data_IF_600740262253
#
_entry.id   IF_600740262253
#
_cell.length_a   1.000
_cell.length_b   1.000
_cell.length_c   1.000
_cell.angle_alpha   90.00
_cell.angle_beta   90.00
_cell.angle_gamma   90.00
#
_symmetry.space_group_name_H-M   'P 1'
#
loop_
_entity.id
_entity.type
_entity.pdbx_description
1 polymer ?
#
# COMPACT_ATOMS: atom_id res chain seq x y z
N UNK A 1 -13.02 1.73 -2.65
CA UNK A 1 -12.90 2.83 -3.96
C UNK A 1 -11.56 2.45 -4.72
N UNK A 2 -11.51 1.94 -5.95
CA UNK A 2 -10.91 1.94 -6.43
C UNK A 2 -9.76 2.75 -6.90
N UNK A 3 -8.14 2.11 -6.99
CA UNK A 3 -7.66 3.16 -7.38
C UNK A 3 -6.73 2.64 -9.00
N UNK A 4 -6.42 3.31 -9.45
CA UNK A 4 -5.29 2.41 -10.55
C UNK A 4 -4.01 4.40 -10.73
N UNK A 5 -2.64 3.31 -10.49
CA UNK A 5 -1.87 4.31 -10.05
C UNK A 5 -0.62 4.18 -10.35
N UNK A 6 0.26 4.61 -10.52
CA UNK A 6 1.61 4.05 -10.61
C UNK A 6 2.98 4.63 -9.91
N UNK A 7 3.52 3.85 -9.16
CA UNK A 7 4.82 4.62 -7.82
C UNK A 7 5.62 4.39 -9.05
N UNK A 8 6.44 6.03 -9.24
CA UNK A 8 7.62 6.52 -9.42
C UNK A 8 8.91 6.63 -8.67
N UNK A 9 10.15 6.99 -9.62
CA UNK A 9 10.68 7.18 -8.72
C UNK A 9 10.52 8.51 -8.86
N UNK A 10 10.95 10.03 -8.13
CA UNK A 10 11.47 11.34 -8.01
C UNK A 10 12.17 11.95 -9.61
N UNK A 11 11.58 13.10 -10.25
CA UNK A 11 12.46 13.08 -11.83
C UNK A 11 13.68 13.17 -11.52
N UNK A 12 14.26 12.10 -12.08
CA UNK A 12 15.95 12.18 -11.74
C UNK A 12 16.74 11.24 -11.26
N UNK A 13 15.58 10.63 -10.23
CA UNK A 13 16.19 9.64 -9.55
C UNK A 13 15.91 8.23 -9.67
N UNK A 14 16.36 7.16 -8.76
CA UNK A 14 15.38 5.37 -9.29
C UNK A 14 15.53 5.11 -7.89
N UNK A 15 14.68 4.10 -7.86
CA UNK A 15 14.04 3.59 -6.96
C UNK A 15 14.82 2.88 -6.47
N UNK A 16 15.19 2.80 -5.10
CA UNK A 16 16.43 2.13 -4.44
C UNK A 16 16.48 0.56 -4.40
N UNK A 17 14.77 -0.10 -4.78
CA UNK A 17 15.53 -1.42 -4.69
C UNK A 17 15.55 -1.89 -5.96
N UNK A 18 15.82 -3.56 -6.16
CA UNK A 18 16.31 -3.89 -7.85
C UNK A 18 14.89 -4.80 -7.46
N UNK A 19 14.50 -5.02 -8.85
CA UNK A 19 13.30 -6.24 -8.94
C UNK A 19 13.66 -7.45 -8.06
N UNK A 20 14.64 -7.90 -7.81
CA UNK A 20 14.43 -9.08 -7.63
C UNK A 20 14.76 -9.16 -5.77
N UNK A 21 14.95 -7.87 -5.34
CA UNK A 21 14.50 -7.40 -4.01
C UNK A 21 13.14 -7.37 -3.56
N UNK A 22 12.57 -6.54 -4.60
CA UNK A 22 11.55 -6.39 -4.17
C UNK A 22 10.25 -7.75 -4.64
N UNK A 23 10.73 -8.75 -5.40
CA UNK A 23 9.40 -9.80 -5.48
C UNK A 23 9.68 -10.11 -4.34
N UNK A 24 10.70 -10.60 -3.58
CA UNK A 24 11.98 -11.11 -2.50
C UNK A 24 10.50 -10.68 -0.86
N UNK A 25 10.34 -9.20 -0.75
CA UNK A 25 10.07 -8.72 -0.03
C UNK A 25 8.49 -8.71 -0.18
N UNK A 26 7.81 -8.97 -1.55
CA UNK A 26 6.79 -8.88 -1.48
C UNK A 26 6.49 -10.22 -1.43
N UNK A 27 6.75 -11.67 -1.81
CA UNK A 27 6.74 -12.39 -1.66
C UNK A 27 6.51 -13.23 -0.53
N UNK A 28 6.90 -12.70 0.71
CA UNK A 28 6.68 -12.69 1.91
C UNK A 28 5.40 -11.80 2.51
N UNK A 29 4.97 -11.24 2.02
CA UNK A 29 3.80 -10.55 2.52
C UNK A 29 2.29 -11.42 2.17
N UNK A 30 1.66 -11.59 3.43
CA UNK A 30 0.86 -12.97 3.36
C UNK A 30 -0.45 -12.26 2.27
N UNK A 31 -0.93 -13.54 1.60
CA UNK A 31 -1.99 -12.74 1.07
C UNK A 31 -1.38 -12.23 -0.21
N UNK A 32 -0.30 -12.55 -0.23
CA UNK A 32 0.81 -11.61 -1.84
C UNK A 32 0.70 -13.14 -3.18
N UNK A 33 0.55 -12.84 -3.86
CA UNK A 33 0.64 -13.98 -5.23
C UNK A 33 1.45 -12.60 -6.32
N UNK A 34 2.49 -13.45 -5.78
CA UNK A 34 3.87 -12.87 -6.92
C UNK A 34 4.16 -13.61 -8.11
N UNK A 35 4.36 -12.94 -9.23
CA UNK A 35 4.64 -13.97 -10.33
C UNK A 35 6.31 -13.18 -10.51
N UNK A 36 6.78 -14.40 -11.23
CA UNK A 36 7.86 -14.20 -11.85
C UNK A 36 8.27 -12.87 -13.29
N UNK A 37 7.14 -12.72 -14.08
CA UNK A 37 6.81 -12.02 -14.81
C UNK A 37 6.63 -10.01 -13.87
N UNK A 38 6.51 -10.07 -13.00
CA UNK A 38 6.56 -9.03 -12.18
C UNK A 38 4.76 -8.81 -11.85
N UNK A 39 3.84 -9.38 -12.41
CA UNK A 39 1.95 -9.29 -11.68
C UNK A 39 2.59 -9.76 -10.52
N UNK A 40 1.25 -9.37 -9.80
CA UNK A 40 0.95 -10.01 -8.61
C UNK A 40 -0.15 -9.70 -7.97
N UNK A 41 -1.41 -10.20 -7.15
CA UNK A 41 -2.06 -10.05 -6.51
C UNK A 41 -2.17 -9.91 -5.09
N UNK A 42 -2.80 -9.34 -4.32
CA UNK A 42 -2.66 -8.88 -2.81
C UNK A 42 -4.40 -8.81 -2.20
N UNK A 43 -5.07 -9.72 -1.65
CA UNK A 43 -5.84 -10.54 -1.14
C UNK A 43 -5.52 -9.96 -0.10
N UNK A 44 -6.44 -9.24 1.05
CA UNK A 44 -6.45 -8.80 2.43
C UNK A 44 -7.48 -9.91 3.09
N UNK A 45 -7.69 -10.82 3.47
CA UNK A 45 -8.51 -11.66 3.80
C UNK A 45 -9.05 -11.42 5.25
N UNK A 46 -8.61 -10.39 5.92
CA UNK A 46 -9.21 -9.78 7.03
C UNK A 46 -9.47 -8.71 6.89
N UNK A 47 -9.80 -8.54 5.72
CA UNK A 47 -11.35 -7.40 5.41
C UNK A 47 -12.49 -7.66 5.19
N UNK A 48 -13.16 -7.13 5.25
CA UNK A 48 -14.66 -7.65 5.09
C UNK A 48 -15.43 -6.36 4.35
N UNK A 49 -15.68 -6.64 3.25
CA UNK A 49 -15.31 -7.83 2.38
C UNK A 49 -14.03 -7.51 2.39
N UNK A 50 -13.49 -8.36 1.34
CA UNK A 50 -12.15 -8.65 1.15
C UNK A 50 -11.69 -7.87 0.25
N UNK A 51 -10.31 -7.00 0.28
CA UNK A 51 -9.69 -6.12 -0.67
C UNK A 51 -9.06 -6.89 -1.66
N UNK A 52 -8.66 -6.37 -3.07
CA UNK A 52 -7.91 -7.39 -3.92
C UNK A 52 -7.34 -6.07 -4.70
N UNK A 53 -6.29 -6.64 -5.09
CA UNK A 53 -5.12 -4.80 -5.38
C UNK A 53 -4.04 -5.93 -6.53
N UNK A 54 -4.53 -5.88 -7.64
CA UNK A 54 -3.81 -6.17 -8.80
C UNK A 54 -2.14 -4.82 -9.35
N UNK A 55 -1.24 -5.82 -9.32
CA UNK A 55 -0.29 -5.28 -9.64
C UNK A 55 1.29 -5.35 -10.67
N UNK A 56 1.47 -4.82 -11.05
CA UNK A 56 2.94 -5.36 -12.09
C UNK A 56 3.99 -4.59 -11.75
N UNK A 57 5.25 -4.76 -11.43
CA UNK A 57 5.94 -4.17 -11.31
C UNK A 57 6.92 -4.42 -12.55
N UNK A 58 7.36 -3.23 -13.28
CA UNK A 58 8.09 -2.86 -14.38
C UNK A 58 9.74 -2.82 -14.38
N UNK A 59 10.44 -3.53 -14.67
CA UNK A 59 11.93 -3.11 -14.69
C UNK A 59 12.15 -3.32 -15.38
N UNK A 60 13.88 -2.41 -15.76
CA UNK A 60 14.92 -2.14 -16.54
C UNK A 60 16.21 -2.81 -16.46
N UNK A 61 16.75 -4.07 -16.69
CA UNK A 61 17.78 -4.37 -16.31
C UNK A 61 17.89 -5.02 -14.79
N UNK A 62 16.67 -5.33 -14.38
CA UNK A 62 16.97 -5.58 -12.96
C UNK A 62 16.25 -4.36 -12.13
N UNK A 63 16.68 -3.04 -12.79
CA UNK A 63 16.22 -1.99 -11.75
C UNK A 63 14.49 -1.37 -12.21
N UNK A 64 14.22 -1.38 -10.89
CA UNK A 64 12.73 -0.72 -11.10
C UNK A 64 13.22 0.31 -11.54
N UNK A 65 11.61 0.29 -12.44
CA UNK A 65 11.05 1.50 -13.41
C UNK A 65 9.93 2.33 -12.78
N UNK A 66 9.19 1.22 -12.51
CA UNK A 66 7.88 1.76 -11.90
C UNK A 66 7.03 0.65 -11.68
N UNK A 67 5.99 1.09 -10.62
CA UNK A 67 4.96 -0.48 -9.99
C UNK A 67 3.52 0.52 -10.06
N UNK A 68 2.79 -0.46 -10.68
CA UNK A 68 1.35 -0.22 -11.40
C UNK A 68 0.89 -1.07 -10.47
N UNK A 69 -0.59 -0.50 -9.83
CA UNK A 69 -1.34 -0.77 -9.36
C UNK A 69 -2.39 -0.42 -9.32
N UNK A 70 -3.67 -1.25 -8.91
CA UNK A 70 -5.36 -0.87 -9.53
C UNK A 70 -5.77 -2.10 -8.94
N UNK A 71 -6.92 -1.65 -8.38
CA UNK A 71 -8.03 -2.35 -7.40
C UNK A 71 -8.48 -1.67 -6.10
N UNK A 72 -8.81 -2.46 -5.32
CA UNK A 72 -9.26 -1.74 -3.64
C UNK A 72 -8.03 -2.53 -2.79
N UNK A 73 -8.10 -1.16 -2.28
CA UNK A 73 -6.83 -1.48 -1.38
C UNK A 73 -7.04 -0.26 -0.05
N UNK A 74 -6.89 -0.32 1.48
CA UNK A 74 -7.06 0.41 2.20
C UNK A 74 -5.51 1.04 2.50
N UNK A 75 -5.44 2.00 3.37
CA UNK A 75 -4.43 2.41 3.65
C UNK A 75 -3.36 1.79 3.96
N UNK A 76 -3.69 1.05 5.20
CA UNK A 76 -2.42 -0.11 5.36
C UNK A 76 -1.73 -0.99 4.60
N UNK A 77 -2.50 -1.39 3.77
CA UNK A 77 -1.88 -2.40 2.26
C UNK A 77 -0.96 -1.27 1.82
N UNK A 78 -1.47 -0.21 1.34
CA UNK A 78 -0.53 0.93 0.98
C UNK A 78 0.01 1.12 1.09
N UNK A 79 0.25 1.54 2.67
CA UNK A 79 1.53 1.97 3.25
C UNK A 79 2.77 0.80 3.37
N UNK A 80 2.17 -0.42 3.16
CA UNK A 80 3.04 -1.60 3.42
C UNK A 80 3.54 -1.28 1.54
N UNK A 81 3.21 -1.54 0.89
CA UNK A 81 3.77 -1.49 -0.32
C UNK A 81 4.37 -0.54 -0.79
N UNK A 82 3.63 0.71 -0.69
CA UNK A 82 4.96 1.73 -0.76
C UNK A 82 6.24 1.75 0.08
N UNK A 83 6.35 1.35 1.06
CA UNK A 83 7.24 1.07 1.71
C UNK A 83 8.15 -0.08 1.50
N UNK A 84 7.67 -1.20 0.90
CA UNK A 84 8.54 -2.11 0.21
C UNK A 84 9.50 -1.47 -1.44
N UNK A 85 8.72 -0.59 -1.85
CA UNK A 85 8.96 -0.54 -3.34
C UNK A 85 9.90 0.66 -2.75
N UNK A 86 9.98 1.74 -1.79
CA UNK A 86 11.34 2.22 -1.56
C UNK A 86 12.25 1.44 -0.07
N UNK A 87 12.21 0.23 -0.13
CA UNK A 87 13.06 -0.41 0.23
C UNK A 87 13.59 -0.29 1.47
N UNK A 88 11.83 -0.05 2.32
CA UNK A 88 11.86 -0.12 3.66
C UNK A 88 11.37 -1.38 4.22
N UNK A 89 12.11 -2.10 5.19
CA UNK A 89 11.69 -3.35 5.41
C UNK A 89 10.80 -3.53 6.61
N UNK A 90 10.18 -4.72 6.47
CA UNK A 90 9.64 -4.92 7.67
C UNK A 90 8.15 -4.21 7.98
N UNK A 91 7.45 -4.91 8.88
CA UNK A 91 6.28 -4.07 9.41
C UNK A 91 6.36 -3.17 9.58
N UNK A 92 5.00 -2.11 9.55
CA UNK A 92 5.12 -0.33 10.24
C UNK A 92 4.98 -0.67 11.67
N UNK A 93 5.67 0.40 12.19
CA UNK A 93 5.63 0.42 13.76
C UNK A 93 4.55 0.32 14.23
N UNK A 94 4.55 -0.49 15.23
CA UNK A 94 3.41 -0.33 16.17
C UNK A 94 2.91 0.85 17.00
N UNK A 95 2.94 1.68 16.41
CA UNK A 95 2.48 2.74 17.01
C UNK A 95 1.09 3.45 16.18
N UNK A 96 0.69 2.00 15.46
CA UNK A 96 -0.71 2.34 15.58
C UNK A 96 -1.20 1.89 16.03
N UNK A 97 -1.23 1.51 17.53
CA UNK A 97 -2.00 1.08 18.90
C UNK A 97 -3.47 1.52 18.68
N UNK A 98 -2.94 3.18 18.66
CA UNK A 98 -3.93 3.92 18.92
C UNK A 98 -4.95 4.77 17.94
N UNK A 99 -5.66 5.05 17.76
CA UNK A 99 -5.89 5.76 16.89
C UNK A 99 -5.41 7.07 16.40
N UNK A 100 -5.21 7.97 17.45
CA UNK A 100 -4.62 8.59 17.42
C UNK A 100 -3.43 8.67 17.03
N UNK A 101 -2.22 7.82 17.54
CA UNK A 101 -0.85 7.44 17.04
C UNK A 101 -1.04 7.07 15.86
N UNK A 102 -2.29 6.08 14.90
CA UNK A 102 -2.01 5.51 13.89
C UNK A 102 -2.07 6.68 12.83
N UNK A 103 -3.02 8.10 13.23
CA UNK A 103 -2.93 9.36 12.13
C UNK A 103 -1.26 9.60 11.99
N UNK A 104 -1.23 9.87 12.85
CA UNK A 104 0.18 10.32 12.99
C UNK A 104 1.97 9.97 12.48
N UNK A 105 1.42 8.54 12.59
CA UNK A 105 2.43 7.57 12.31
C UNK A 105 2.62 7.51 10.40
N UNK A 106 0.96 7.23 10.61
CA UNK A 106 0.73 7.58 9.04
C UNK A 106 1.62 8.25 8.22
N UNK A 107 0.97 9.74 8.75
CA UNK A 107 2.02 11.17 8.25
C UNK A 107 3.36 10.80 8.03
N UNK A 108 3.92 10.18 9.13
CA UNK A 108 5.20 10.17 8.99
C UNK A 108 5.68 9.06 8.16
N UNK A 109 5.32 7.99 8.08
CA UNK A 109 5.76 6.89 7.55
C UNK A 109 5.81 7.58 6.12
N UNK A 110 4.79 8.41 5.24
CA UNK A 110 4.88 8.62 3.94
C UNK A 110 6.20 9.97 3.68
N UNK A 111 6.24 10.78 4.99
CA UNK A 111 7.38 11.37 4.48
C UNK A 111 8.55 10.83 4.18
N UNK A 112 9.21 9.73 4.28
CA UNK A 112 10.91 9.30 3.28
C UNK A 112 9.55 8.74 2.46
N UNK A 113 8.71 8.09 2.28
CA UNK A 113 8.33 7.23 0.79
C UNK A 113 8.61 8.70 0.26
N UNK A 114 8.14 9.60 0.18
CA UNK A 114 7.98 10.80 -0.89
C UNK A 114 8.82 11.72 -1.03
N UNK A 115 10.48 11.18 -0.35
CA UNK A 115 11.71 11.95 -1.00
C UNK A 115 12.07 10.49 -1.83
N UNK A 116 11.82 9.85 -2.12
CA UNK A 116 11.56 8.42 -2.47
C UNK A 116 11.05 8.34 -4.29
N UNK A 117 9.56 8.74 -4.04
CA UNK A 117 9.31 8.16 -4.80
C UNK A 117 7.62 8.97 -4.99
N UNK A 118 7.12 9.61 -6.08
CA UNK A 118 6.22 9.93 -5.96
C UNK A 118 4.74 8.98 -7.39
N UNK A 119 3.66 9.21 -7.17
CA UNK A 119 2.20 8.84 -7.67
C UNK A 119 1.99 9.36 -9.02
N UNK A 120 1.81 8.61 -10.18
CA UNK A 120 1.06 9.18 -10.75
C UNK A 120 -0.43 8.61 -10.90
N UNK A 121 -1.96 9.13 -11.51
CA UNK A 121 -2.98 8.47 -11.11
C UNK A 121 -3.65 8.97 -12.91
N UNK A 122 -3.25 7.57 -13.47
CA UNK A 122 -3.64 6.97 -14.30
C UNK A 122 -4.52 7.82 -15.36
N UNK A 123 -5.83 7.57 -14.75
CA UNK A 123 -7.00 7.92 -15.20
C UNK A 123 -6.94 9.25 -15.07
N UNK A 124 -6.47 10.11 -14.22
CA UNK A 124 -6.65 11.49 -14.10
C UNK A 124 -5.30 11.98 -15.04
N UNK A 125 -4.54 11.62 -15.23
CA UNK A 125 -3.36 12.03 -15.78
C UNK A 125 -1.97 12.83 -15.46
N UNK A 126 -2.44 13.10 -13.61
CA UNK A 126 -1.88 13.76 -12.48
C UNK A 126 -0.71 13.57 -11.84
N UNK A 127 0.23 13.98 -10.88
CA UNK A 127 1.17 13.36 -10.63
C UNK A 127 0.44 13.85 -8.77
N UNK A 128 1.01 12.89 -7.81
CA UNK A 128 -0.12 13.30 -6.40
C UNK A 128 1.02 12.59 -5.76
N UNK A 129 0.85 12.68 -4.51
CA UNK A 129 1.64 11.76 -3.46
C UNK A 129 1.08 10.86 -3.07
N UNK A 130 1.97 9.58 -2.10
CA UNK A 130 1.78 8.52 -1.56
C UNK A 130 0.26 9.35 -0.57
N UNK A 131 0.83 10.11 0.14
CA UNK A 131 0.05 10.41 1.43
C UNK A 131 -1.31 11.23 0.98
N UNK A 132 -1.49 11.68 -0.43
CA UNK A 132 -2.78 12.11 -0.99
C UNK A 132 -3.52 10.96 -1.19
N UNK A 133 -3.11 9.49 -1.53
CA UNK A 133 -3.24 8.71 -2.64
C UNK A 133 -3.60 7.84 -0.60
N UNK A 134 -3.13 7.79 0.05
CA UNK A 134 -4.02 7.32 1.51
C UNK A 134 -5.16 8.00 2.45
N UNK A 135 -4.62 9.51 2.15
CA UNK A 135 -5.93 9.98 2.37
C UNK A 135 -7.43 9.75 1.87
N UNK A 136 -7.26 9.02 0.89
CA UNK A 136 -8.69 8.72 0.30
C UNK A 136 -8.86 7.39 0.18
N UNK A 137 -8.04 6.41 0.82
CA UNK A 137 -8.61 5.20 1.22
C UNK A 137 -9.34 4.60 2.58
N UNK A 138 -9.98 3.58 2.87
CA UNK A 138 -10.80 3.31 3.87
C UNK A 138 -9.26 2.81 4.94
N UNK A 139 -9.85 2.89 5.78
CA UNK A 139 -8.89 2.39 7.10
C UNK A 139 -8.89 0.66 6.77
N UNK A 140 -8.10 0.24 7.61
CA UNK A 140 -8.32 -1.47 7.66
C UNK A 140 -9.76 -1.58 8.23
N UNK A 141 -10.24 -2.52 7.34
CA UNK A 141 -11.67 -3.01 7.19
C UNK A 141 -11.94 -3.85 8.93
N UNK A 142 -11.32 -3.99 9.39
CA UNK A 142 -11.51 -5.23 10.49
C UNK A 142 -11.54 -4.70 11.49
N UNK A 143 -11.03 -3.27 11.70
CA UNK A 143 -11.19 -2.31 12.81
C UNK A 143 -12.25 -1.99 12.45
N UNK A 144 -12.95 -1.22 11.81
CA UNK A 144 -14.36 -0.87 11.56
C UNK A 144 -15.96 -1.71 11.82
N UNK A 145 -15.53 -3.32 11.59
CA UNK A 145 -16.11 -3.98 12.00
C UNK A 145 -16.15 -4.32 13.12
N UNK A 146 -15.03 -4.54 13.95
CA UNK A 146 -15.22 -4.65 15.40
C UNK A 146 -15.50 -3.34 16.22
N UNK A 147 -15.52 -2.41 15.68
CA UNK A 147 -16.35 -1.60 16.28
C UNK A 147 -17.94 -1.30 16.05
N UNK A 148 -18.20 -1.96 14.94
CA UNK A 148 -19.52 -2.01 14.43
C UNK A 148 -20.38 -3.11 15.23
N UNK A 149 -19.45 -4.21 15.12
CA UNK A 149 -19.98 -5.51 16.08
C UNK A 149 -20.32 -5.45 17.97
N UNK A 150 -19.56 -4.65 18.40
CA UNK A 150 -19.85 -4.03 19.52
C UNK A 150 -20.48 -2.96 19.69
N UNK A 151 -21.22 -2.57 18.65
CA UNK A 151 -22.01 -1.37 18.93
C UNK A 151 -23.50 -1.63 18.76
N UNK A 152 -23.55 -3.07 18.26
CA UNK A 152 -24.70 -3.45 18.13
C UNK A 152 -24.78 -4.75 18.97
N UNK A 153 -23.88 -5.04 19.75
CA UNK A 153 -24.16 -6.39 20.56
C UNK A 153 -24.98 -5.75 21.78
N UNK A 154 -24.93 -4.73 22.26
CA UNK A 154 -25.98 -4.14 23.10
C UNK A 154 -27.52 -4.40 23.27
N UNK A 155 -27.89 -4.50 21.87
CA UNK A 155 -29.00 -4.00 22.07
C UNK A 155 -30.07 -5.09 22.06
N UNK A 156 -29.94 -6.61 22.49
CA UNK A 156 -30.40 -7.01 22.38
C UNK A 156 -31.99 -6.88 22.95
N UNK A 157 -32.38 -6.40 23.77
CA UNK A 157 -33.06 -6.61 24.52
C UNK A 157 -33.93 -6.44 23.56
#
# INVERSE_FOLDING_TARGET
MPIFVQIHPLPGQQLPQSFESLAEMLGNIPGMFFELDGSFVWVDHEDTPSSQMDGMVYDRLGKLAYIEVKGACNARQWLTLCRAVCGFAGPPPLALKNGEAESGYAASGYDAIERIARVHRVVEGDWTTASEIASQLPLHRQSLNSSSTLSRLPRPS
#
